data_IF_369024803461
#
_entry.id   IF_369024803461
#
_cell.length_a   1.000
_cell.length_b   1.000
_cell.length_c   1.000
_cell.angle_alpha   90.00
_cell.angle_beta   90.00
_cell.angle_gamma   90.00
#
_symmetry.space_group_name_H-M   'P 1'
#
loop_
_entity.id
_entity.type
_entity.pdbx_description
1 polymer ?
#
# COMPACT_ATOMS: atom_id res chain seq x y z
N UNK A 1 -1.09 -22.30 5.18
CA UNK A 1 -2.49 -22.52 4.98
C UNK A 1 -3.09 -21.64 4.25
N UNK A 2 -3.54 -21.12 3.02
CA UNK A 2 -4.50 -20.60 2.45
C UNK A 2 -5.54 -20.06 3.34
N UNK A 3 -5.49 -19.18 4.10
CA UNK A 3 -6.33 -18.62 4.81
C UNK A 3 -7.31 -17.71 3.90
N UNK A 4 -8.65 -18.16 3.70
CA UNK A 4 -9.67 -17.59 2.58
C UNK A 4 -9.85 -16.39 3.52
N UNK A 5 -10.22 -15.28 3.06
CA UNK A 5 -10.42 -14.20 3.98
C UNK A 5 -11.93 -14.27 4.08
N UNK A 6 -11.87 -13.74 5.46
CA UNK A 6 -13.33 -14.03 5.93
C UNK A 6 -14.30 -13.55 5.20
N UNK A 7 -13.99 -12.12 3.80
CA UNK A 7 -15.21 -11.20 3.66
C UNK A 7 -14.76 -11.68 1.90
N UNK A 8 -16.42 -11.94 1.54
CA UNK A 8 -16.57 -12.84 0.53
C UNK A 8 -16.41 -12.21 -0.66
N UNK A 9 -16.45 -10.53 -0.38
CA UNK A 9 -16.54 -9.56 -1.57
C UNK A 9 -15.23 -8.79 -1.37
N UNK A 10 -14.53 -7.99 -2.35
CA UNK A 10 -13.39 -7.08 -2.00
C UNK A 10 -14.04 -6.16 -1.25
N UNK A 11 -13.07 -5.12 -0.39
CA UNK A 11 -12.72 -4.36 0.26
C UNK A 11 -13.51 -2.83 -0.44
N UNK A 12 -13.28 -2.52 -1.93
CA UNK A 12 -13.88 -1.81 -2.68
C UNK A 12 -13.88 -2.38 -4.55
N UNK A 13 -15.27 -1.79 -4.64
CA UNK A 13 -15.01 -2.32 -6.12
C UNK A 13 -14.34 -2.10 -7.29
N UNK A 14 -14.89 -1.85 -8.16
CA UNK A 14 -14.58 -1.28 -9.86
C UNK A 14 -15.52 0.27 -10.05
N UNK A 15 -16.55 -0.05 -9.07
CA UNK A 15 -17.24 1.69 -9.26
C UNK A 15 -16.53 2.41 -8.34
N UNK A 16 -16.18 3.53 -8.31
CA UNK A 16 -15.75 4.50 -7.31
C UNK A 16 -17.19 4.92 -6.77
N UNK A 17 -16.95 4.86 -4.96
CA UNK A 17 -17.77 5.47 -4.29
C UNK A 17 -17.51 6.52 -3.93
N UNK A 18 -18.83 7.88 -3.29
CA UNK A 18 -18.28 9.03 -2.75
C UNK A 18 -17.44 8.68 -1.38
N UNK A 19 -16.18 9.58 -1.34
CA UNK A 19 -15.61 9.42 -0.64
C UNK A 19 -15.57 8.93 1.00
N UNK A 20 -16.84 9.45 1.53
CA UNK A 20 -17.32 9.72 3.06
C UNK A 20 -17.84 8.01 2.95
N UNK A 21 -18.62 7.22 1.70
CA UNK A 21 -19.12 5.90 1.84
C UNK A 21 -18.08 4.93 2.04
N UNK A 22 -17.05 5.92 1.01
CA UNK A 22 -15.61 4.60 1.32
C UNK A 22 -15.19 4.64 2.45
N UNK A 23 -14.94 5.31 3.01
CA UNK A 23 -14.09 5.53 4.32
C UNK A 23 -14.94 4.88 5.58
N UNK A 24 -16.36 5.31 5.28
CA UNK A 24 -17.33 4.21 6.10
C UNK A 24 -17.10 2.39 5.72
N UNK A 25 -17.26 2.54 4.68
CA UNK A 25 -17.07 1.58 4.04
C UNK A 25 -15.62 0.42 4.64
N UNK A 26 -14.60 1.03 4.71
CA UNK A 26 -13.28 0.99 4.78
C UNK A 26 -12.83 0.78 6.66
N UNK A 27 -13.77 1.74 7.18
CA UNK A 27 -13.96 1.88 8.84
C UNK A 27 -14.37 0.28 9.36
N UNK A 28 -15.53 0.15 8.75
CA UNK A 28 -16.53 -0.76 9.15
C UNK A 28 -15.87 -2.44 8.88
N UNK A 29 -15.07 -2.36 7.92
CA UNK A 29 -14.08 -3.62 7.31
C UNK A 29 -13.34 -3.51 8.52
N UNK A 30 -12.39 -2.72 8.56
CA UNK A 30 -10.94 -2.54 9.58
C UNK A 30 -11.88 -2.99 11.18
N UNK A 31 -12.70 -2.24 11.84
CA UNK A 31 -13.96 -2.55 12.43
C UNK A 31 -14.01 -4.39 12.91
N UNK A 32 -14.55 -4.62 12.20
CA UNK A 32 -14.96 -6.33 11.90
C UNK A 32 -13.67 -6.65 12.07
N UNK A 33 -12.62 -6.83 11.58
CA UNK A 33 -11.16 -7.01 11.24
C UNK A 33 -10.73 -7.36 13.11
N UNK A 34 -10.37 -5.50 13.66
CA UNK A 34 -10.41 -5.31 15.09
C UNK A 34 -10.63 -6.14 15.98
N UNK A 35 -12.14 -6.40 15.68
CA UNK A 35 -12.85 -7.35 16.79
C UNK A 35 -12.79 -8.62 16.71
N UNK A 36 -12.51 -9.23 15.16
CA UNK A 36 -12.18 -10.84 15.15
C UNK A 36 -11.90 -11.84 16.20
N UNK A 37 -11.97 -12.26 17.18
CA UNK A 37 -11.51 -13.15 17.74
C UNK A 37 -11.52 -14.54 17.51
N UNK A 38 -10.59 -15.61 17.97
CA UNK A 38 -10.25 -16.81 17.73
C UNK A 38 -9.14 -16.69 16.41
N UNK A 39 -8.73 -15.94 16.30
CA UNK A 39 -8.10 -15.80 15.26
C UNK A 39 -6.65 -16.26 15.33
N UNK A 40 -5.28 -16.65 14.28
CA UNK A 40 -4.35 -17.17 14.11
C UNK A 40 -3.44 -15.87 15.06
N UNK A 41 -2.43 -16.25 15.17
CA UNK A 41 -1.43 -15.54 16.21
C UNK A 41 -0.83 -14.27 15.11
N UNK A 42 -0.69 -15.10 14.03
CA UNK A 42 -0.40 -13.63 12.98
C UNK A 42 -1.50 -12.93 12.92
N UNK A 43 -2.56 -13.00 12.57
CA UNK A 43 -3.57 -12.23 12.50
C UNK A 43 -3.64 -11.10 14.21
N UNK A 44 -3.23 -12.04 15.03
CA UNK A 44 -3.36 -11.26 16.05
C UNK A 44 -2.30 -10.01 16.00
N UNK A 45 -1.40 -10.43 15.89
CA UNK A 45 -0.27 -9.51 15.42
C UNK A 45 -0.26 -8.30 14.47
N UNK A 46 -0.95 -8.57 13.39
CA UNK A 46 -1.38 -7.78 12.66
C UNK A 46 -2.66 -6.69 12.90
N UNK A 47 -3.61 -7.15 14.08
CA UNK A 47 -4.67 -6.51 14.78
C UNK A 47 -3.77 -5.22 15.90
N UNK A 48 -2.67 -5.59 16.23
CA UNK A 48 -2.04 -4.81 17.00
C UNK A 48 -1.32 -3.59 16.41
N UNK A 49 -0.35 -4.08 14.94
CA UNK A 49 -0.12 -2.88 14.24
C UNK A 49 -1.00 -2.02 13.82
N UNK A 50 -2.15 -2.79 13.28
CA UNK A 50 -2.95 -1.62 12.54
C UNK A 50 -3.37 -1.01 13.99
N UNK A 51 -3.78 -1.25 15.06
CA UNK A 51 -4.10 -0.42 16.16
C UNK A 51 -2.99 0.86 16.43
N UNK A 52 -2.08 0.78 16.17
CA UNK A 52 -0.35 1.25 16.85
C UNK A 52 -0.57 2.41 15.03
N UNK A 53 -0.97 1.43 14.01
CA UNK A 53 -0.86 2.94 12.81
C UNK A 53 -1.78 3.70 12.58
N UNK A 54 -3.08 3.32 13.32
CA UNK A 54 -4.17 3.91 13.46
C UNK A 54 -3.83 5.03 14.61
N UNK A 55 -3.05 4.85 15.65
CA UNK A 55 -2.55 6.37 16.72
C UNK A 55 -1.66 6.76 15.87
N UNK A 56 -0.55 6.60 15.48
CA UNK A 56 -0.08 7.54 14.58
C UNK A 56 -0.44 8.40 13.66
N UNK A 57 -1.85 7.39 13.06
CA UNK A 57 -2.42 8.65 12.13
C UNK A 57 -3.40 9.59 12.55
N UNK A 58 -3.98 9.01 13.23
CA UNK A 58 -4.56 9.80 14.82
C UNK A 58 -4.05 11.46 15.15
N UNK A 59 -2.95 11.30 15.60
CA UNK A 59 -1.70 12.15 15.95
C UNK A 59 -1.63 12.86 14.83
N UNK A 60 -1.15 11.75 13.96
CA UNK A 60 -0.67 13.35 12.11
C UNK A 60 -1.92 13.96 11.81
N UNK A 61 -3.09 13.83 12.58
CA UNK A 61 -4.65 14.26 11.87
C UNK A 61 -4.37 15.63 13.24
N UNK A 62 -4.37 14.73 14.49
CA UNK A 62 -4.05 16.22 15.75
C UNK A 62 -3.17 17.34 15.26
N UNK A 63 -1.92 17.08 14.56
CA UNK A 63 -0.54 18.13 14.10
C UNK A 63 -1.20 19.19 12.90
N UNK A 64 -1.62 17.85 11.87
CA UNK A 64 -1.92 18.63 10.28
C UNK A 64 -3.50 18.74 10.05
N UNK A 65 -3.79 19.58 9.67
CA UNK A 65 -4.74 19.71 8.76
C UNK A 65 -4.73 18.51 7.09
N UNK A 66 -6.17 18.32 6.72
CA UNK A 66 -5.96 17.59 5.81
C UNK A 66 -5.27 18.22 4.49
N UNK A 67 -5.11 19.71 4.28
CA UNK A 67 -4.70 19.61 3.43
C UNK A 67 -2.98 20.14 2.89
N UNK A 68 -2.42 19.89 4.25
CA UNK A 68 -1.20 20.18 5.11
C UNK A 68 -0.71 18.44 5.19
N UNK A 69 -1.50 17.76 4.64
CA UNK A 69 -0.98 16.49 4.23
C UNK A 69 -1.06 15.97 3.34
N UNK A 70 0.11 14.59 2.54
CA UNK A 70 -0.12 14.18 1.19
C UNK A 70 0.14 12.85 2.17
N UNK A 71 -0.26 11.90 0.77
CA UNK A 71 0.31 10.55 0.70
C UNK A 71 1.31 10.20 -0.38
N UNK A 72 2.49 9.71 -0.02
CA UNK A 72 3.60 9.36 -1.21
C UNK A 72 2.80 8.02 -1.16
N UNK A 73 2.31 7.95 -2.77
CA UNK A 73 1.66 6.84 -2.86
C UNK A 73 2.19 5.68 -4.60
N UNK A 74 2.77 4.88 -5.04
CA UNK A 74 3.25 4.38 -5.85
C UNK A 74 2.80 2.98 -6.21
N UNK A 75 1.61 2.82 -5.94
CA UNK A 75 0.71 1.61 -6.31
C UNK A 75 1.11 0.55 -5.35
N UNK A 76 2.28 0.25 -5.02
CA UNK A 76 3.09 -0.50 -4.04
C UNK A 76 1.93 -1.59 -2.94
N UNK A 77 2.50 -2.38 -2.27
CA UNK A 77 1.62 -3.24 -1.24
C UNK A 77 1.63 -2.37 -0.07
N UNK A 78 3.14 -1.98 0.57
CA UNK A 78 3.04 -0.50 1.48
C UNK A 78 2.26 0.35 1.27
N UNK A 79 2.20 1.29 0.38
CA UNK A 79 1.37 2.08 0.78
C UNK A 79 0.01 2.41 0.35
N UNK A 80 -0.29 1.14 0.06
CA UNK A 80 -1.62 0.39 -0.40
C UNK A 80 -2.19 0.46 0.85
N UNK A 81 -1.45 -0.35 1.95
CA UNK A 81 -1.89 -0.45 3.60
C UNK A 81 -2.43 0.46 4.09
N UNK A 82 -0.88 1.40 3.81
CA UNK A 82 -0.70 2.74 4.80
C UNK A 82 -2.50 3.75 4.00
N UNK A 83 -2.64 3.91 2.83
CA UNK A 83 -3.64 4.55 2.45
C UNK A 83 -5.19 4.40 2.66
N UNK A 84 -5.05 2.69 3.21
CA UNK A 84 -6.45 2.18 3.61
C UNK A 84 -6.73 2.42 5.22
N UNK A 85 -5.53 2.50 6.09
CA UNK A 85 -5.82 2.79 7.15
C UNK A 85 -5.89 4.44 7.28
N UNK A 86 -5.54 4.99 6.39
CA UNK A 86 -5.44 6.85 6.52
C UNK A 86 -6.83 6.93 6.16
N UNK A 87 -7.22 6.43 5.41
CA UNK A 87 -8.89 6.96 4.99
C UNK A 87 -9.48 6.35 6.15
N UNK A 88 -9.08 5.15 7.17
CA UNK A 88 -10.14 4.60 7.99
C UNK A 88 -9.78 5.76 9.19
N UNK A 89 -8.18 6.16 9.35
CA UNK A 89 -8.24 7.40 10.35
C UNK A 89 -9.35 8.44 10.19
N UNK A 90 -9.37 8.91 8.73
CA UNK A 90 -10.07 9.97 8.24
C UNK A 90 -11.32 10.33 8.77
N UNK A 91 -12.09 9.19 8.49
CA UNK A 91 -13.54 8.89 8.76
C UNK A 91 -13.54 8.60 10.31
N UNK A 92 -12.94 7.76 11.32
CA UNK A 92 -12.79 7.84 13.09
C UNK A 92 -12.86 9.53 13.05
N UNK A 93 -11.75 10.28 12.64
CA UNK A 93 -11.52 11.61 13.00
C UNK A 93 -13.43 12.57 12.37
N UNK A 94 -14.08 12.35 11.75
CA UNK A 94 -15.02 12.82 11.60
C UNK A 94 -14.96 14.22 9.92
N UNK A 95 -13.55 13.88 9.38
CA UNK A 95 -13.45 14.85 8.56
C UNK A 95 -13.70 14.36 7.39
N UNK A 96 -14.72 13.40 7.49
CA UNK A 96 -15.34 13.01 5.99
C UNK A 96 -16.53 13.62 6.38
N UNK A 97 -17.18 14.64 5.91
CA UNK A 97 -18.61 15.11 6.29
C UNK A 97 -19.52 14.77 4.74
N UNK A 98 -20.98 14.33 4.43
CA UNK A 98 -21.86 14.40 3.87
C UNK A 98 -21.83 15.99 3.56
N UNK A 99 -21.98 16.29 1.87
CA UNK A 99 -22.27 17.51 1.68
C UNK A 99 -23.66 17.82 1.88
N UNK A 100 -23.77 18.52 2.99
CA UNK A 100 -24.98 19.42 3.63
C UNK A 100 -24.22 20.70 2.65
N UNK A 101 -25.27 21.34 1.75
CA UNK A 101 -24.93 22.39 1.26
C UNK A 101 -24.76 23.48 1.79
N UNK A 102 -23.25 24.09 1.19
CA UNK A 102 -22.63 25.38 0.91
C UNK A 102 -20.95 25.34 1.74
N UNK A 103 -20.24 24.78 0.79
CA UNK A 103 -19.00 25.57 1.69
C UNK A 103 -17.84 24.60 1.69
N UNK A 104 -17.05 23.41 0.97
CA UNK A 104 -15.74 23.57 0.58
C UNK A 104 -15.63 22.32 -0.44
N UNK A 105 -14.87 22.10 -1.30
CA UNK A 105 -14.37 21.56 -2.32
C UNK A 105 -14.15 19.74 -1.72
N UNK A 106 -14.43 18.72 -2.46
CA UNK A 106 -14.29 17.44 -2.04
C UNK A 106 -13.21 17.23 -1.59
N UNK A 107 -13.12 16.96 -0.52
CA UNK A 107 -11.78 16.77 0.39
C UNK A 107 -10.78 15.07 -0.06
N UNK A 108 -10.14 15.53 -1.80
CA UNK A 108 -9.72 14.74 -2.47
C UNK A 108 -8.59 14.64 -1.66
N UNK A 109 -7.90 13.03 -1.20
CA UNK A 109 -7.06 12.77 -0.69
C UNK A 109 -5.61 12.90 -1.66
N UNK A 110 -4.96 13.52 -1.17
CA UNK A 110 -3.55 14.69 -1.75
C UNK A 110 -2.64 13.70 -1.57
N UNK A 111 -1.99 13.30 -2.96
CA UNK A 111 -0.82 12.48 -3.18
C UNK A 111 0.09 12.47 -3.95
N UNK A 112 1.36 12.43 -3.54
CA UNK A 112 2.47 12.65 -4.93
C UNK A 112 3.09 10.66 -5.18
N UNK A 113 3.36 10.49 -6.37
CA UNK A 113 3.65 9.76 -7.37
C UNK A 113 4.98 9.81 -7.82
N UNK A 114 5.61 8.97 -7.76
CA UNK A 114 7.07 9.47 -8.13
C UNK A 114 7.20 8.54 -9.26
N UNK A 115 7.34 8.46 -9.93
CA UNK A 115 7.52 7.33 -11.23
C UNK A 115 8.45 6.97 -11.29
N UNK A 116 9.09 5.65 -12.01
CA UNK A 116 10.02 5.10 -12.26
C UNK A 116 10.53 5.74 -13.43
N UNK A 117 11.46 5.50 -13.61
CA UNK A 117 12.38 5.81 -15.08
C UNK A 117 11.61 4.79 -15.99
N UNK A 118 11.52 3.28 -15.61
CA UNK A 118 11.28 2.54 -16.64
C UNK A 118 9.99 1.75 -16.12
N UNK A 119 8.57 1.94 -15.71
CA UNK A 119 7.59 1.60 -14.72
C UNK A 119 7.17 0.16 -15.56
N UNK A 120 6.65 -0.21 -14.63
CA UNK A 120 5.81 -1.83 -15.59
C UNK A 120 4.32 -0.94 -15.98
N UNK A 121 3.58 -1.33 -17.21
CA UNK A 121 2.64 -1.10 -17.15
C UNK A 121 1.40 -1.46 -16.36
N UNK A 122 1.52 -2.57 -15.67
CA UNK A 122 0.91 -3.22 -14.18
C UNK A 122 1.01 -2.15 -13.49
N UNK A 123 1.97 -1.50 -13.03
CA UNK A 123 1.79 -0.48 -11.71
C UNK A 123 1.21 0.01 -12.28
N UNK A 124 1.47 1.14 -13.12
CA UNK A 124 0.38 2.48 -13.74
C UNK A 124 -0.60 1.95 -13.70
N UNK A 125 -0.91 1.10 -14.37
CA UNK A 125 -2.74 0.76 -14.85
C UNK A 125 -3.05 0.65 -13.33
N UNK A 126 -2.49 -0.26 -12.21
CA UNK A 126 -2.94 -0.17 -10.81
C UNK A 126 -3.39 1.29 -10.52
N UNK A 127 -2.25 2.41 -10.68
CA UNK A 127 -2.26 3.19 -10.02
C UNK A 127 -3.07 4.22 -10.42
N UNK A 128 -3.40 4.42 -11.99
CA UNK A 128 -4.34 5.01 -12.32
C UNK A 128 -5.76 4.28 -11.86
N UNK A 129 -6.16 3.27 -11.65
CA UNK A 129 -7.12 2.53 -11.72
C UNK A 129 -7.68 2.76 -9.83
N UNK A 130 -6.55 2.45 -9.33
CA UNK A 130 -6.78 3.04 -7.42
C UNK A 130 -6.72 4.09 -7.30
N UNK A 131 -6.52 4.98 -7.77
CA UNK A 131 -6.54 6.41 -7.54
C UNK A 131 -7.76 7.07 -7.71
N UNK A 132 -8.93 6.40 -8.93
CA UNK A 132 -10.13 6.59 -9.34
C UNK A 132 -11.19 6.12 -7.91
N UNK A 133 -10.66 5.00 -7.45
CA UNK A 133 -11.23 3.84 -6.60
C UNK A 133 -11.21 4.64 -5.21
N UNK A 134 -9.90 5.34 -4.86
CA UNK A 134 -9.72 5.71 -3.65
C UNK A 134 -10.25 7.37 -3.29
N UNK A 135 -10.28 7.89 -4.35
CA UNK A 135 -10.72 9.33 -5.10
C UNK A 135 -9.27 10.15 -4.46
N UNK A 136 -8.23 9.69 -5.18
CA UNK A 136 -7.08 10.44 -4.75
C UNK A 136 -6.49 11.39 -5.56
N UNK A 137 -6.05 12.52 -5.40
CA UNK A 137 -5.88 13.78 -6.28
C UNK A 137 -4.02 13.63 -6.22
N UNK A 138 -3.94 12.86 -7.23
CA UNK A 138 -2.29 12.29 -7.32
C UNK A 138 -1.89 13.55 -8.33
N UNK A 139 -0.48 14.20 -8.24
CA UNK A 139 0.31 14.50 -9.00
C UNK A 139 1.76 13.55 -8.89
N UNK A 140 2.06 13.51 -10.30
CA UNK A 140 2.92 12.56 -11.28
C UNK A 140 3.81 13.53 -11.35
N UNK A 141 5.22 12.95 -11.22
CA UNK A 141 6.40 13.45 -11.39
C UNK A 141 7.87 12.22 -11.65
N UNK A 142 8.33 12.26 -12.93
CA UNK A 142 9.02 11.34 -13.52
C UNK A 142 10.80 11.96 -13.61
N UNK A 143 11.17 12.22 -12.35
CA UNK A 143 12.33 12.94 -11.91
C UNK A 143 12.85 12.19 -10.39
N UNK A 144 14.40 12.27 -10.40
CA UNK A 144 15.00 11.95 -9.34
C UNK A 144 13.91 12.49 -7.81
N UNK A 145 14.08 11.26 -6.86
CA UNK A 145 13.01 11.62 -6.04
C UNK A 145 13.42 12.62 -5.06
N UNK A 146 14.36 13.55 -4.59
CA UNK A 146 14.83 14.77 -3.88
C UNK A 146 13.89 15.61 -4.98
N UNK A 147 14.53 15.76 -6.50
CA UNK A 147 13.96 16.90 -7.40
C UNK A 147 12.59 16.85 -7.50
N UNK A 148 12.12 15.60 -7.62
CA UNK A 148 10.51 15.66 -7.90
C UNK A 148 9.90 16.24 -5.90
N UNK A 149 10.09 15.88 -5.28
CA UNK A 149 9.60 16.51 -3.62
C UNK A 149 9.90 17.67 -3.72
N UNK A 150 11.33 18.72 -4.47
CA UNK A 150 11.32 19.76 -4.39
C UNK A 150 10.19 20.59 -5.45
N UNK A 151 9.90 19.90 -6.52
CA UNK A 151 8.83 20.43 -7.39
C UNK A 151 8.00 20.19 -6.90
N UNK A 152 7.21 19.29 -6.27
CA UNK A 152 5.93 19.27 -5.68
C UNK A 152 5.48 19.96 -4.57
N UNK A 153 6.54 20.26 -3.46
CA UNK A 153 6.54 21.22 -2.48
C UNK A 153 5.57 22.72 -2.43
N UNK A 154 6.78 22.63 -4.08
CA UNK A 154 6.54 24.14 -5.05
C UNK A 154 5.31 24.10 -5.27
N UNK A 155 4.87 23.16 -6.21
CA UNK A 155 3.40 23.15 -6.68
C UNK A 155 2.19 22.75 -5.57
N UNK A 156 2.05 22.31 -4.70
CA UNK A 156 1.40 22.07 -3.12
C UNK A 156 2.01 22.73 -2.19
N UNK A 157 2.09 24.20 -2.07
CA UNK A 157 2.96 25.07 -0.66
C UNK A 157 2.18 24.58 0.50
N UNK A 158 0.99 23.98 0.89
CA UNK A 158 0.32 23.73 1.92
C UNK A 158 1.15 22.64 2.77
N UNK A 159 1.77 21.99 1.80
CA UNK A 159 2.16 20.36 2.27
C UNK A 159 3.44 21.06 3.47
N UNK A 160 2.92 20.12 4.53
CA UNK A 160 3.92 20.25 5.60
C UNK A 160 4.31 19.03 6.14
N UNK A 161 3.39 17.97 5.65
CA UNK A 161 3.97 15.95 6.37
C UNK A 161 3.40 15.37 4.92
N UNK A 162 4.01 14.54 4.94
CA UNK A 162 4.29 12.93 3.82
C UNK A 162 4.43 11.90 4.65
N UNK A 163 2.71 11.49 4.45
CA UNK A 163 2.72 9.58 4.62
C UNK A 163 3.58 9.01 3.80
N UNK A 164 4.48 8.40 4.73
CA UNK A 164 5.17 7.56 3.62
C UNK A 164 5.38 5.90 3.88
N UNK A 165 5.25 4.62 3.20
CA UNK A 165 5.28 3.50 3.45
C UNK A 165 6.02 2.83 4.03
N UNK A 166 7.54 2.90 3.99
CA UNK A 166 8.55 2.76 4.71
C UNK A 166 8.40 2.11 5.62
N UNK A 167 8.87 0.49 5.70
CA UNK A 167 9.42 -0.13 6.58
C UNK A 167 10.54 -0.14 7.71
N UNK A 168 11.10 -0.90 8.41
CA UNK A 168 12.12 -0.92 9.45
C UNK A 168 13.31 -1.73 8.30
N UNK A 169 12.40 -2.65 7.54
CA UNK A 169 13.26 -3.41 6.91
C UNK A 169 13.68 -3.34 5.69
N UNK A 170 13.04 -2.22 4.87
CA UNK A 170 13.31 -1.58 3.90
C UNK A 170 14.69 -0.76 3.82
N UNK A 171 15.52 -0.66 2.60
CA UNK A 171 16.88 -0.31 2.64
C UNK A 171 16.88 1.52 3.28
N UNK A 172 17.66 1.98 4.37
CA UNK A 172 17.86 3.34 4.81
C UNK A 172 16.75 3.21 6.14
N UNK A 173 15.86 1.99 6.03
CA UNK A 173 14.67 1.99 7.18
C UNK A 173 14.83 1.76 8.56
N UNK A 174 15.86 1.16 8.99
CA UNK A 174 15.97 0.47 10.18
C UNK A 174 16.19 1.45 11.58
N UNK A 175 16.69 2.83 11.32
CA UNK A 175 16.37 3.57 12.70
C UNK A 175 15.57 5.06 12.32
N UNK A 176 14.50 4.60 11.51
CA UNK A 176 13.30 6.18 11.25
C UNK A 176 12.54 5.61 12.35
N UNK A 177 11.74 6.89 12.40
CA UNK A 177 10.24 7.26 13.82
C UNK A 177 9.54 7.28 12.93
N UNK A 178 8.33 7.10 13.53
CA UNK A 178 7.25 7.75 13.01
C UNK A 178 6.98 8.69 12.58
N UNK A 179 7.92 9.58 13.44
CA UNK A 179 7.68 11.18 12.53
C UNK A 179 8.97 11.71 12.70
N UNK A 180 9.55 11.73 11.02
CA UNK A 180 10.97 12.10 10.71
C UNK A 180 10.99 13.23 10.15
N UNK A 181 11.45 14.59 10.53
CA UNK A 181 12.21 15.82 9.75
C UNK A 181 12.69 14.86 8.22
N UNK A 182 12.83 15.77 7.35
CA UNK A 182 13.75 15.39 5.61
C UNK A 182 15.68 15.82 6.62
N UNK A 183 16.05 14.95 6.15
CA UNK A 183 17.51 15.15 5.76
C UNK A 183 18.00 16.43 5.65
N UNK A 184 19.12 16.49 6.10
CA UNK A 184 19.60 17.74 5.63
C UNK A 184 20.00 18.20 4.34
N UNK A 185 19.59 19.23 2.90
CA UNK A 185 19.30 19.36 1.64
C UNK A 185 18.56 18.77 1.17
N UNK A 186 17.26 17.42 2.03
CA UNK A 186 16.40 17.64 1.53
C UNK A 186 15.13 18.58 1.02
N UNK A 187 14.02 18.72 0.60
CA UNK A 187 13.35 19.42 0.48
C UNK A 187 12.45 19.56 2.03
N UNK A 188 12.10 20.69 2.97
CA UNK A 188 11.60 20.54 3.96
C UNK A 188 10.29 19.91 4.39
N UNK A 189 10.05 18.84 4.64
CA UNK A 189 9.14 18.87 5.22
C UNK A 189 9.00 17.46 6.62
N UNK A 190 8.05 17.10 7.08
CA UNK A 190 7.91 15.61 7.92
C UNK A 190 7.57 14.34 7.43
N UNK A 191 8.49 14.00 7.55
CA UNK A 191 8.05 12.48 7.06
C UNK A 191 7.44 11.74 8.01
N UNK A 192 6.11 11.13 7.98
CA UNK A 192 5.38 9.85 8.99
C UNK A 192 5.42 8.68 8.33
N UNK A 193 5.94 7.90 8.95
CA UNK A 193 5.75 6.57 9.04
C UNK A 193 4.78 5.26 10.01
N UNK A 194 3.42 5.10 9.50
CA UNK A 194 2.77 4.69 10.24
C UNK A 194 2.38 2.98 10.51
N UNK A 195 3.17 2.57 9.34
CA UNK A 195 3.43 1.02 8.93
C UNK A 195 5.26 1.03 9.03
N UNK A 196 6.22 1.79 9.18
CA UNK A 196 7.24 1.12 10.09
C UNK A 196 7.55 0.24 10.64
N UNK A 197 6.91 -0.19 11.35
CA UNK A 197 6.94 -1.47 12.28
C UNK A 197 6.35 -2.97 12.05
N UNK A 198 6.01 -2.93 10.55
CA UNK A 198 5.26 -3.96 9.89
C UNK A 198 5.84 -4.90 8.94
N UNK A 199 6.17 -6.00 9.16
CA UNK A 199 6.77 -6.93 8.69
C UNK A 199 6.13 -7.74 7.19
N UNK A 200 7.15 -8.28 6.57
CA UNK A 200 6.43 -8.35 4.76
C UNK A 200 4.83 -9.60 4.83
N UNK A 201 5.32 -10.31 6.07
CA UNK A 201 4.21 -11.49 6.76
C UNK A 201 2.54 -10.86 6.51
N UNK A 202 2.81 -9.68 7.47
CA UNK A 202 1.74 -9.16 7.97
C UNK A 202 0.99 -8.15 7.24
N UNK A 203 1.88 -7.40 6.63
CA UNK A 203 1.47 -6.44 5.29
C UNK A 203 0.64 -7.02 4.42
N UNK A 204 1.17 -8.59 3.71
CA UNK A 204 0.11 -9.59 2.75
C UNK A 204 -0.62 -10.52 3.81
N UNK A 205 -0.82 -10.52 5.28
CA UNK A 205 -2.05 -10.97 6.00
C UNK A 205 -2.95 -9.71 5.66
N UNK A 206 -2.30 -8.51 6.01
CA UNK A 206 -3.77 -7.48 6.23
C UNK A 206 -4.85 -7.30 5.09
N UNK A 207 -3.51 -7.40 3.72
CA UNK A 207 -4.13 -7.28 2.49
C UNK A 207 -5.12 -8.70 2.06
N UNK A 208 -4.52 -9.81 2.31
CA UNK A 208 -5.60 -10.61 1.95
C UNK A 208 -6.65 -11.12 2.83
N UNK A 209 -6.39 -10.81 4.84
CA UNK A 209 -7.72 -11.23 5.15
C UNK A 209 -8.83 -9.86 4.77
N UNK A 210 -8.51 -8.72 4.51
CA UNK A 210 -9.49 -7.89 4.38
C UNK A 210 -9.78 -7.80 3.04
N UNK A 211 -9.41 -8.87 2.02
CA UNK A 211 -9.97 -8.83 0.55
C UNK A 211 -9.75 -7.75 0.13
N UNK A 212 -8.31 -6.71 -0.23
CA UNK A 212 -7.98 -5.46 -0.85
C UNK A 212 -7.76 -5.76 -2.24
N UNK A 213 -8.04 -5.27 -2.96
CA UNK A 213 -7.25 -5.92 -4.63
C UNK A 213 -6.01 -5.09 -4.58
N UNK A 214 -4.75 -5.24 -5.19
CA UNK A 214 -3.58 -5.24 -4.92
C UNK A 214 -2.95 -5.17 -6.78
N UNK A 215 -1.63 -4.61 -6.81
CA UNK A 215 -0.92 -5.20 -8.31
C UNK A 215 -1.15 -6.15 -8.47
N UNK A 216 -1.28 -6.85 -9.86
CA UNK A 216 -1.47 -8.47 -10.15
C UNK A 216 -0.09 -8.77 -10.34
N UNK A 217 1.04 -8.19 -10.66
CA UNK A 217 2.39 -8.30 -10.29
C UNK A 217 2.82 -9.50 -9.46
N UNK A 218 1.94 -8.98 -8.17
CA UNK A 218 2.37 -9.78 -7.13
C UNK A 218 1.75 -11.30 -6.94
N UNK A 219 0.86 -11.47 -7.95
CA UNK A 219 0.38 -13.11 -7.95
C UNK A 219 1.29 -13.48 -9.12
N UNK A 220 2.38 -13.16 -10.06
CA UNK A 220 3.12 -13.58 -10.66
C UNK A 220 4.60 -13.89 -9.86
N UNK A 221 5.00 -13.60 -8.49
CA UNK A 221 6.16 -13.77 -7.81
C UNK A 221 7.00 -12.70 -7.36
N UNK A 222 6.32 -11.29 -8.22
CA UNK A 222 6.82 -10.40 -7.55
C UNK A 222 6.97 -9.94 -6.44
N UNK A 223 7.72 -9.30 -5.44
CA UNK A 223 7.59 -9.54 -3.60
C UNK A 223 8.17 -8.15 -3.52
N UNK A 224 8.88 -7.47 -4.61
CA UNK A 224 8.81 -5.68 -4.43
C UNK A 224 9.30 -5.16 -5.50
N UNK A 225 8.29 -4.45 -6.10
CA UNK A 225 8.65 -2.86 -7.14
C UNK A 225 9.27 -2.34 -7.33
N UNK A 226 10.24 -2.03 -8.08
CA UNK A 226 11.10 -1.47 -8.76
C UNK A 226 10.22 -0.90 -10.23
N UNK A 227 11.52 -0.53 -11.25
CA UNK A 227 11.42 -0.53 -12.40
C UNK A 227 11.40 -1.76 -13.79
N UNK A 228 10.81 -1.48 -14.59
CA UNK A 228 11.28 -2.97 -15.16
C UNK A 228 12.46 -3.56 -16.01
N UNK A 229 13.74 -3.03 -15.48
CA UNK A 229 15.05 -3.19 -15.72
C UNK A 229 16.06 -3.41 -14.40
N UNK A 230 14.98 -3.49 -13.35
CA UNK A 230 16.02 -3.77 -12.20
C UNK A 230 15.20 -4.72 -10.96
N UNK A 231 14.06 -5.35 -11.87
CA UNK A 231 12.80 -5.66 -11.00
C UNK A 231 12.29 -7.48 -11.66
N UNK A 232 12.68 -8.30 -11.08
CA UNK A 232 12.41 -9.46 -11.30
C UNK A 232 11.27 -10.62 -10.42
N UNK A 233 10.93 -11.58 -10.72
CA UNK A 233 9.80 -12.66 -10.14
C UNK A 233 10.88 -12.73 -8.99
N UNK A 234 10.77 -13.05 -7.83
CA UNK A 234 11.47 -13.60 -6.67
C UNK A 234 12.03 -15.09 -6.68
N UNK A 235 13.73 -15.50 -6.74
CA UNK A 235 13.83 -16.71 -7.00
C UNK A 235 13.41 -17.76 -5.66
N UNK A 236 12.73 -17.14 -4.77
CA UNK A 236 12.39 -18.04 -3.78
C UNK A 236 10.95 -18.82 -4.04
N UNK A 237 10.57 -17.63 -4.98
CA UNK A 237 9.11 -18.09 -5.23
C UNK A 237 8.88 -19.31 -6.59
N UNK A 238 10.01 -19.30 -7.36
CA UNK A 238 9.94 -20.51 -8.47
C UNK A 238 9.48 -21.58 -7.97
N UNK A 239 8.69 -21.97 -9.18
CA UNK A 239 8.12 -23.72 -8.96
C UNK A 239 8.87 -24.65 -9.16
N UNK A 240 9.18 -25.60 -8.48
CA UNK A 240 10.05 -26.42 -9.59
C UNK A 240 9.65 -27.20 -10.33
N UNK A 241 9.95 -27.50 -11.88
CA UNK A 241 9.68 -28.12 -12.88
C UNK A 241 8.99 -29.14 -13.02
N UNK A 242 8.04 -29.73 -13.42
CA UNK A 242 7.38 -31.43 -13.08
C UNK A 242 8.93 -32.12 -13.35
N UNK A 243 8.96 -33.00 -12.58
CA UNK A 243 9.60 -34.12 -13.30
C UNK A 243 8.89 -34.69 -14.55
N UNK A 244 10.10 -35.25 -15.42
CA UNK A 244 9.65 -35.89 -16.43
C UNK A 244 9.01 -37.10 -16.46
N UNK A 245 8.56 -37.65 -15.38
CA UNK A 245 7.56 -38.82 -15.35
C UNK A 245 6.22 -38.05 -14.97
N UNK A 246 5.99 -36.46 -14.54
CA UNK A 246 4.02 -35.89 -15.09
C UNK A 246 4.24 -35.17 -15.85
N UNK A 247 4.47 -35.85 -17.24
CA UNK A 247 3.72 -35.16 -18.78
C UNK A 247 2.93 -35.64 -19.49
N UNK A 248 2.29 -36.83 -18.82
CA UNK A 248 1.41 -37.63 -19.53
C UNK A 248 -0.10 -37.40 -18.99
N UNK A 249 -0.24 -36.52 -18.48
CA UNK A 249 -1.72 -35.54 -18.35
C UNK A 249 -1.57 -34.49 -18.53
N UNK A 250 -1.51 -34.10 -19.90
CA UNK A 250 -2.10 -32.90 -20.35
C UNK A 250 -3.90 -32.23 -19.87
N UNK A 251 -3.42 -31.15 -19.04
CA UNK A 251 -4.73 -30.48 -19.14
C UNK A 251 -5.44 -30.06 -20.49
N UNK A 252 -6.83 -30.30 -20.73
CA UNK A 252 -7.44 -29.86 -21.85
C UNK A 252 -7.28 -28.31 -22.20
N UNK A 253 -7.24 -27.27 -21.39
CA UNK A 253 -6.89 -25.80 -20.86
C UNK A 253 -5.62 -25.33 -21.18
N UNK A 254 -5.14 -25.23 -22.35
CA UNK A 254 -3.89 -24.15 -22.40
C UNK A 254 -3.23 -23.30 -21.51
N UNK A 255 -3.36 -23.05 -20.63
CA UNK A 255 -2.92 -22.38 -19.51
C UNK A 255 -1.74 -23.12 -18.96
N UNK A 256 -0.99 -22.44 -19.11
CA UNK A 256 0.73 -22.93 -18.50
C UNK A 256 0.51 -22.12 -17.18
N UNK A 257 0.68 -22.92 -15.81
CA UNK A 257 0.98 -23.06 -14.87
C UNK A 257 2.06 -22.00 -14.88
N UNK A 258 1.64 -20.83 -13.91
CA UNK A 258 2.54 -20.07 -13.47
C UNK A 258 3.79 -20.23 -13.10
N UNK A 259 4.98 -19.43 -13.39
CA UNK A 259 6.51 -20.33 -13.24
C UNK A 259 6.96 -19.63 -11.80
N UNK A 260 5.88 -18.94 -11.40
CA UNK A 260 6.00 -18.15 -9.66
C UNK A 260 5.36 -18.92 -9.12
N UNK A 261 4.94 -18.82 -7.66
CA UNK A 261 4.43 -18.90 -6.45
C UNK A 261 3.91 -17.43 -6.33
N UNK A 262 3.20 -16.63 -5.86
CA UNK A 262 2.58 -15.66 -5.52
C UNK A 262 2.90 -14.91 -4.10
N UNK A 263 3.09 -13.62 -4.51
CA UNK A 263 4.33 -12.60 -3.31
C UNK A 263 3.80 -13.19 -1.83
N UNK A 264 2.35 -13.11 -1.63
CA UNK A 264 1.95 -13.73 -0.41
C UNK A 264 2.60 -15.00 0.43
N UNK A 265 3.08 -15.60 -0.90
CA UNK A 265 3.97 -17.25 0.41
C UNK A 265 5.14 -16.99 0.15
N UNK A 266 5.74 -15.80 0.75
CA UNK A 266 6.89 -15.09 0.99
C UNK A 266 7.14 -14.76 2.73
N UNK A 267 7.77 -15.54 3.13
CA UNK A 267 7.45 -15.12 4.69
C UNK A 267 8.55 -14.08 5.10
N UNK A 268 9.79 -14.01 4.68
CA UNK A 268 11.13 -13.30 5.31
C UNK A 268 11.30 -12.16 4.59
N UNK A 269 11.42 -11.35 5.48
CA UNK A 269 11.36 -9.74 5.07
C UNK A 269 13.34 -9.98 4.63
N UNK A 270 14.04 -10.16 4.98
CA UNK A 270 15.03 -10.13 4.20
C UNK A 270 15.04 -10.70 2.50
N UNK A 271 14.69 -11.89 2.55
CA UNK A 271 14.37 -12.18 1.04
C UNK A 271 13.01 -11.42 0.40
N UNK A 272 12.52 -10.44 0.68
CA UNK A 272 11.32 -9.52 -0.09
C UNK A 272 12.39 -9.16 -1.55
N UNK A 273 13.65 -8.46 -1.24
CA UNK A 273 14.09 -7.52 -2.55
C UNK A 273 15.09 -8.92 -3.05
N UNK A 274 15.21 -10.18 -3.07
CA UNK A 274 16.11 -10.77 -3.90
C UNK A 274 15.76 -10.76 -5.20
N UNK A 275 14.77 -10.46 -5.94
CA UNK A 275 14.55 -10.09 -7.05
C UNK A 275 14.61 -8.82 -7.83
N UNK A 276 15.33 -7.83 -7.02
CA UNK A 276 16.35 -6.57 -7.03
C UNK A 276 17.55 -6.66 -7.26
N UNK A 277 18.17 -5.81 -8.39
CA UNK A 277 19.31 -5.56 -9.20
C UNK A 277 19.94 -4.60 -7.71
N UNK A 278 21.49 -5.15 -7.93
CA UNK A 278 22.20 -5.00 -6.67
C UNK A 278 23.42 -3.46 -7.66
#
# INVERSE_FOLDING_TARGET
>A
MKSASPFPDPLVSDAPLPLHQLCARINDRITTFLDAQNVSQRVKNVQQQTQTSLQVLAEALDRYTLPELSLSYNGGKDCLVLLILYLCAIHRRGLTKSPDTSSSPETVVQCVYIQDAHPFPEVEEFVAHSSKIYSLSLLEYAKPMKAAFADYLRDQPSVKAILVGTRRTDPHGEHLKHFDPTDSGWPAFVRIHPVIDWHYAEIWTFIRYLNIPYCSLYDLGYTSLGGTTDTHPNPKLEQESPSPQALETESENGTSKPKFRPAYELIDDYEERLGRDK
#
